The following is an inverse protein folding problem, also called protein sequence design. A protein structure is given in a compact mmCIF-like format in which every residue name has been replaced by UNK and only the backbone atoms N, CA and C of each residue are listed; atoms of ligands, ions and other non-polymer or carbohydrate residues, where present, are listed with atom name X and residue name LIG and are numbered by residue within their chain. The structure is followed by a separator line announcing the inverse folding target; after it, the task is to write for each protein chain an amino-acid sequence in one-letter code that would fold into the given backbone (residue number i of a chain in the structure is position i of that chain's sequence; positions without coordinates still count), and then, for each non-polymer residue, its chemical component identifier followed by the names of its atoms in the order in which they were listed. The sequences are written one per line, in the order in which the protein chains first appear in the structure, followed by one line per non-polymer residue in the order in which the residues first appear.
data_IF_039096203485
#
_entry.id   IF_039096203485
#
_cell.length_a   1.000
_cell.length_b   1.000
_cell.length_c   1.000
_cell.angle_alpha   90.00
_cell.angle_beta   90.00
_cell.angle_gamma   90.00
#
_symmetry.space_group_name_H-M   'P 1'
#
loop_
_entity.id
_entity.type
_entity.pdbx_description
1 polymer ?
#
# COMPACT_ATOMS: atom_id res chain seq x y z
N UNK A 1 6.08 -11.63 14.79
CA UNK A 1 6.18 -10.11 15.06
C UNK A 1 7.65 -9.51 14.39
N UNK A 2 8.11 -9.76 15.81
CA UNK A 2 9.80 -8.63 15.86
C UNK A 2 10.56 -8.85 14.20
N UNK A 3 10.45 -10.10 14.23
CA UNK A 3 11.32 -10.64 12.93
C UNK A 3 10.65 -9.55 11.72
N UNK A 4 9.18 -10.15 11.03
CA UNK A 4 8.49 -9.79 10.12
C UNK A 4 9.01 -7.74 10.07
N UNK A 5 8.75 -6.98 11.30
CA UNK A 5 9.18 -5.79 11.05
C UNK A 5 10.54 -5.54 11.24
N UNK A 6 11.56 -6.16 11.72
CA UNK A 6 13.26 -5.70 11.38
C UNK A 6 13.09 -5.92 9.46
N UNK A 7 12.71 -6.84 9.03
CA UNK A 7 13.16 -7.08 8.35
C UNK A 7 13.15 -6.03 6.90
N UNK A 8 12.64 -4.70 7.27
CA UNK A 8 12.26 -3.79 6.92
C UNK A 8 11.33 -3.14 5.86
N UNK A 9 11.18 -2.41 5.19
CA UNK A 9 10.71 -2.12 4.21
C UNK A 9 10.64 -0.75 4.01
N UNK A 10 10.26 0.03 2.42
CA UNK A 10 10.23 1.36 2.41
C UNK A 10 9.23 2.12 3.06
N UNK A 11 8.36 1.56 3.82
CA UNK A 11 7.24 2.54 4.64
C UNK A 11 6.41 3.51 4.15
N UNK A 12 6.15 3.20 2.64
CA UNK A 12 5.49 4.55 1.73
C UNK A 12 4.15 5.09 2.30
N UNK A 13 3.71 3.87 3.08
CA UNK A 13 2.60 3.99 3.14
C UNK A 13 2.35 5.11 4.79
N UNK A 14 3.21 4.58 5.60
CA UNK A 14 3.31 5.52 6.74
C UNK A 14 3.72 6.72 6.25
N UNK A 15 5.20 7.17 5.76
CA UNK A 15 5.13 7.95 5.13
C UNK A 15 4.10 9.66 4.39
N UNK A 16 3.68 8.81 3.40
CA UNK A 16 2.08 9.44 2.86
C UNK A 16 1.48 9.70 4.37
N UNK A 17 0.85 9.05 4.81
CA UNK A 17 0.27 9.95 6.11
C UNK A 17 0.90 10.60 6.86
N UNK A 18 1.93 10.46 7.03
CA UNK A 18 2.38 11.34 7.73
C UNK A 18 2.87 13.15 7.22
N UNK A 19 3.04 13.01 6.09
CA UNK A 19 3.80 14.18 5.35
C UNK A 19 2.51 14.93 4.84
N UNK A 20 1.27 14.30 4.47
CA UNK A 20 0.13 14.56 4.93
C UNK A 20 -0.64 15.38 6.07
N UNK A 21 -0.14 14.41 7.34
CA UNK A 21 -0.61 14.87 8.66
C UNK A 21 0.01 16.17 9.04
N UNK A 22 1.48 16.65 8.62
CA UNK A 22 1.96 17.74 8.42
C UNK A 22 1.78 19.14 8.16
N UNK A 23 1.21 18.54 6.28
CA UNK A 23 0.23 19.81 5.98
C UNK A 23 -1.00 20.22 6.42
N UNK A 24 -1.44 19.24 7.21
CA UNK A 24 -3.01 19.47 8.10
C UNK A 24 -2.98 19.73 9.16
N UNK A 25 -2.20 19.42 9.58
CA UNK A 25 -1.05 20.31 11.57
C UNK A 25 -1.87 19.26 12.17
N UNK A 26 -1.98 17.92 12.39
CA UNK A 26 -1.37 16.83 13.02
C UNK A 26 -0.28 16.43 13.94
N UNK A 27 -0.58 16.50 14.89
CA UNK A 27 0.63 16.10 16.06
C UNK A 27 0.50 14.17 15.71
N UNK A 28 2.28 14.98 15.54
CA UNK A 28 2.66 13.43 15.15
C UNK A 28 2.96 12.52 16.20
N UNK A 29 2.39 12.47 17.47
CA UNK A 29 1.91 11.11 18.16
C UNK A 29 1.02 10.83 17.79
N UNK A 30 -0.59 11.53 17.09
CA UNK A 30 -1.58 11.10 17.23
C UNK A 30 -1.30 10.27 15.08
N UNK A 31 -0.50 10.93 14.56
CA UNK A 31 -0.52 10.53 13.11
C UNK A 31 0.60 9.47 13.31
N UNK A 32 1.48 8.53 14.29
CA UNK A 32 2.83 7.95 14.18
C UNK A 32 1.76 6.75 14.60
N UNK A 33 0.78 6.71 15.02
CA UNK A 33 0.00 5.87 15.82
C UNK A 33 -1.09 5.39 14.58
N UNK A 34 -1.74 6.26 14.17
CA UNK A 34 -2.46 5.48 12.28
C UNK A 34 -1.22 4.64 11.73
N UNK A 35 -0.31 5.71 11.23
CA UNK A 35 0.60 5.07 10.45
C UNK A 35 1.24 3.97 10.84
N UNK A 36 1.43 3.28 12.47
CA UNK A 36 1.82 2.49 13.17
C UNK A 36 0.45 1.19 12.49
N UNK A 37 -1.14 1.47 12.12
CA UNK A 37 -2.08 0.68 12.22
C UNK A 37 -1.60 0.51 10.74
N UNK A 38 -1.63 1.16 9.42
CA UNK A 38 -1.53 0.79 8.44
C UNK A 38 -0.37 -0.19 7.88
N UNK A 39 1.08 0.48 8.84
CA UNK A 39 2.12 -0.32 8.50
C UNK A 39 1.94 -1.98 9.12
N UNK A 40 1.11 -2.35 10.00
CA UNK A 40 0.57 -3.21 10.60
C UNK A 40 -0.46 -4.19 9.49
N UNK A 41 -1.27 -3.42 9.09
CA UNK A 41 -2.34 -3.91 8.17
C UNK A 41 -1.42 -4.57 6.86
N UNK A 42 -0.75 -3.77 6.34
CA UNK A 42 0.27 -3.97 5.18
C UNK A 42 1.41 -5.16 5.56
N UNK A 43 1.91 -5.42 7.31
CA UNK A 43 2.63 -6.49 7.03
C UNK A 43 1.95 -7.94 7.27
N UNK A 44 0.63 -7.86 8.03
CA UNK A 44 -0.23 -9.04 8.07
C UNK A 44 -0.40 -9.40 6.65
N UNK A 45 -0.81 -8.63 5.50
CA UNK A 45 -0.94 -9.03 3.91
C UNK A 45 0.36 -9.43 3.62
N UNK A 46 1.07 -9.12 3.81
CA UNK A 46 2.30 -9.62 3.28
C UNK A 46 2.38 -11.29 4.01
N UNK A 47 2.64 -11.22 5.17
CA UNK A 47 2.98 -12.73 5.70
C UNK A 47 1.87 -13.69 5.37
N UNK A 48 0.74 -13.03 5.05
CA UNK A 48 -0.42 -14.15 4.43
C UNK A 48 0.23 -14.07 3.24
N UNK A 49 0.27 -13.58 2.19
CA UNK A 49 0.25 -13.43 1.02
C UNK A 49 1.70 -14.39 0.72
N UNK A 50 2.79 -14.50 1.65
CA UNK A 50 4.24 -15.48 1.61
C UNK A 50 3.31 -16.92 1.49
N UNK A 51 2.41 -17.33 2.58
CA UNK A 51 1.94 -18.80 2.59
C UNK A 51 2.26 -19.64 1.53
N UNK A 52 2.14 -21.13 1.53
CA UNK A 52 2.10 -21.80 0.19
C UNK A 52 1.01 -22.05 -0.28
N UNK A 53 -0.36 -21.63 0.16
CA UNK A 53 -1.57 -21.39 0.02
C UNK A 53 -1.71 -20.08 -0.68
N UNK A 54 -1.16 -19.37 -1.18
CA UNK A 54 -0.99 -17.97 -1.88
C UNK A 54 0.27 -17.77 -2.46
N UNK A 55 1.07 -16.83 -2.40
CA UNK A 55 2.26 -16.93 -3.48
C UNK A 55 3.40 -17.94 -3.44
N UNK A 56 3.55 -18.71 -2.36
CA UNK A 56 4.72 -19.69 -1.94
C UNK A 56 5.56 -19.03 -2.12
N UNK A 57 6.50 -17.98 -1.87
CA UNK A 57 7.79 -17.26 -1.45
C UNK A 57 8.59 -17.85 -0.30
N UNK A 58 9.62 -17.70 -0.56
CA UNK A 58 10.48 -18.65 0.63
C UNK A 58 11.17 -17.18 1.39
N UNK A 59 11.35 -16.30 0.34
CA UNK A 59 11.87 -14.93 0.36
C UNK A 59 11.23 -13.55 0.28
N UNK A 60 11.13 -12.70 1.04
CA UNK A 60 10.99 -11.40 1.27
C UNK A 60 12.17 -10.39 1.16
N UNK A 61 12.61 -9.69 0.75
CA UNK A 61 13.24 -8.29 1.02
C UNK A 61 14.46 -8.78 1.28
N UNK A 62 14.99 -10.45 0.59
CA UNK A 62 16.43 -10.63 0.84
C UNK A 62 16.52 -11.62 1.96
N UNK A 63 15.63 -11.87 2.49
CA UNK A 63 15.56 -12.44 4.32
C UNK A 63 14.15 -13.35 3.74
N UNK A 64 14.47 -14.81 4.62
CA UNK A 64 13.41 -16.23 5.18
C UNK A 64 11.97 -15.14 4.93
N UNK A 65 10.75 -15.68 4.58
CA UNK A 65 9.71 -15.61 4.91
C UNK A 65 9.01 -15.98 6.06
N UNK A 66 8.12 -15.10 6.76
CA UNK A 66 7.81 -16.34 7.96
C UNK A 66 7.51 -17.21 8.48
N UNK A 67 6.91 -18.35 7.45
CA UNK A 67 6.55 -19.61 7.04
C UNK A 67 7.78 -20.54 6.82
N UNK A 68 8.58 -19.83 6.26
CA UNK A 68 10.41 -20.63 6.19
C UNK A 68 11.13 -20.27 7.39
N UNK A 69 10.93 -19.20 7.91
CA UNK A 69 12.15 -18.98 9.45
C UNK A 69 11.60 -20.14 10.34
N UNK A 70 10.15 -20.19 10.51
CA UNK A 70 9.47 -20.74 11.79
C UNK A 70 8.72 -21.67 10.87
N UNK A 71 7.23 -21.80 11.03
CA UNK A 71 6.48 -22.51 10.30
C UNK A 71 5.23 -21.54 10.21
N UNK A 72 4.09 -21.96 8.91
CA UNK A 72 3.25 -21.85 8.94
C UNK A 72 1.91 -21.47 9.67
N UNK A 73 1.61 -22.23 10.51
CA UNK A 73 1.01 -21.90 11.94
C UNK A 73 1.08 -20.63 12.32
N UNK A 74 2.82 -19.86 13.04
CA UNK A 74 3.00 -19.26 13.38
C UNK A 74 2.95 -18.18 12.01
N UNK A 75 3.06 -18.19 10.98
CA UNK A 75 3.03 -17.46 10.24
C UNK A 75 1.36 -16.66 10.23
N UNK A 76 0.53 -17.65 10.16
CA UNK A 76 -0.77 -17.51 10.16
C UNK A 76 -1.22 -16.94 11.51
N UNK A 77 -0.76 -17.13 12.57
CA UNK A 77 -1.41 -16.07 13.93
C UNK A 77 -0.43 -15.04 13.94
N UNK A 78 0.85 -14.68 13.23
CA UNK A 78 1.45 -13.41 13.22
C UNK A 78 0.46 -12.81 12.66
N UNK A 79 -0.02 -12.92 11.34
CA UNK A 79 -0.63 -12.03 10.33
C UNK A 79 -2.11 -11.54 11.45
N UNK A 80 -2.66 -12.55 11.83
CA UNK A 80 -3.87 -12.62 12.95
C UNK A 80 -3.39 -11.23 13.96
N UNK A 81 -2.26 -11.70 14.26
CA UNK A 81 -1.97 -10.65 15.85
C UNK A 81 -1.46 -9.05 15.18
N UNK A 82 -0.82 -8.99 13.99
CA UNK A 82 -0.78 -8.02 13.06
C UNK A 82 -2.20 -6.96 12.85
N UNK A 83 -3.18 -7.80 12.61
CA UNK A 83 -4.55 -7.48 12.18
C UNK A 83 -5.20 -6.89 13.63
N UNK A 84 -5.22 -7.80 14.37
CA UNK A 84 -5.46 -7.38 15.92
C UNK A 84 -4.74 -5.97 16.55
N UNK A 85 -3.51 -5.63 16.68
CA UNK A 85 -2.87 -5.09 17.25
C UNK A 85 -2.82 -3.76 15.93
N UNK A 86 -3.16 -3.48 14.88
CA UNK A 86 -3.44 -2.66 14.02
C UNK A 86 -4.93 -2.08 14.77
N UNK A 87 -5.82 -2.48 14.96
CA UNK A 87 -7.39 -1.79 15.67
C UNK A 87 -6.94 -1.85 16.65
N UNK A 88 -6.07 -2.14 17.56
CA UNK A 88 -6.44 -1.76 18.70
C UNK A 88 -5.47 -0.73 19.09
N UNK A 89 -4.71 -0.12 18.28
CA UNK A 89 -3.72 1.06 17.96
C UNK A 89 -4.67 2.34 17.80
N UNK A 90 -5.53 1.86 16.93
CA UNK A 90 -6.32 2.84 15.97
C UNK A 90 -7.70 3.40 17.06
N UNK A 91 -7.99 2.45 17.92
CA UNK A 91 -9.33 2.66 18.73
C UNK A 91 -8.99 3.09 19.94
N UNK A 92 -7.03 3.45 20.11
CA UNK A 92 -6.80 3.45 21.73
C UNK A 92 -7.05 5.06 21.66
N UNK A 93 -7.26 5.44 23.11
CA UNK A 93 -7.69 7.49 23.42
C UNK A 93 -6.75 7.66 22.76
N UNK A 94 -5.46 7.71 22.97
CA UNK A 94 -3.64 8.21 22.29
C UNK A 94 -4.24 8.32 21.32
N UNK A 95 -4.96 7.43 20.30
CA UNK A 95 -4.65 7.60 18.58
C UNK A 95 -5.93 9.24 18.49
N UNK A 96 -6.93 9.69 19.45
CA UNK A 96 -7.60 11.01 19.13
C UNK A 96 -8.32 10.67 20.37
N UNK A 97 -8.64 11.99 20.94
CA UNK A 97 -9.44 12.09 22.23
C UNK A 97 -10.78 11.61 22.42
N UNK A 98 -11.41 12.36 20.78
CA UNK A 98 -12.69 11.98 20.06
C UNK A 98 -12.71 10.77 19.72
N UNK A 99 -13.88 10.41 20.37
CA UNK A 99 -14.32 8.84 19.59
C UNK A 99 -15.20 8.51 18.62
N UNK A 100 -15.82 9.56 17.85
CA UNK A 100 -16.01 9.42 16.43
C UNK A 100 -14.66 9.38 15.19
N UNK A 101 -13.80 10.70 16.02
CA UNK A 101 -12.55 10.14 14.65
C UNK A 101 -12.21 8.95 14.84
N UNK A 102 -11.99 8.34 15.85
CA UNK A 102 -11.50 7.02 16.09
C UNK A 102 -12.00 5.91 15.37
N UNK A 103 -14.15 5.74 15.97
CA UNK A 103 -14.61 5.16 14.80
C UNK A 103 -14.47 5.22 13.36
N UNK A 104 -14.17 6.40 13.19
CA UNK A 104 -14.17 6.62 11.64
C UNK A 104 -13.11 6.03 10.74
N UNK A 105 -12.10 6.51 11.74
CA UNK A 105 -10.38 5.68 11.20
C UNK A 105 -10.64 4.45 11.16
N UNK A 106 -11.18 3.81 12.02
CA UNK A 106 -11.72 2.55 12.19
C UNK A 106 -12.67 1.67 11.23
N UNK A 107 -13.59 2.42 10.90
CA UNK A 107 -14.33 1.97 9.46
C UNK A 107 -13.71 2.15 8.22
N UNK A 108 -13.05 3.27 8.22
CA UNK A 108 -11.93 3.46 6.77
C UNK A 108 -11.05 2.47 6.78
N UNK A 109 -10.32 2.12 7.64
CA UNK A 109 -9.49 1.35 7.72
C UNK A 109 -10.48 0.00 7.09
N UNK A 110 -11.23 -0.56 7.90
CA UNK A 110 -11.78 -1.80 7.94
C UNK A 110 -12.36 -2.26 6.62
N UNK A 111 -12.97 -1.24 5.94
CA UNK A 111 -13.28 -1.07 4.11
C UNK A 111 -11.90 -0.83 3.51
N UNK A 112 -10.70 -0.15 3.89
CA UNK A 112 -9.68 -0.43 2.54
C UNK A 112 -9.27 -1.99 2.76
N UNK A 113 -9.12 -1.93 4.19
CA UNK A 113 -8.23 -3.93 4.19
C UNK A 113 -9.27 -4.82 4.04
N UNK A 114 -10.19 -4.71 4.33
CA UNK A 114 -11.42 -5.71 4.03
C UNK A 114 -12.02 -6.40 2.81
N UNK A 115 -13.35 -7.16 2.42
CA UNK A 115 -13.77 -7.76 1.54
C UNK A 115 -13.81 -6.63 0.40
N UNK A 116 -14.38 -5.34 0.34
CA UNK A 116 -14.26 -3.98 -0.43
C UNK A 116 -13.23 -3.40 -0.88
N UNK A 117 -11.55 -3.91 0.11
CA UNK A 117 -10.46 -3.68 -0.52
C UNK A 117 -9.24 -4.35 -0.33
N UNK A 118 -8.58 -4.43 0.19
CA UNK A 118 -7.06 -5.01 -0.25
C UNK A 118 -7.26 -6.65 -0.07
N UNK A 119 -8.11 -7.21 0.47
CA UNK A 119 -8.60 -8.82 0.57
C UNK A 119 -9.15 -9.22 -0.27
N UNK A 120 -10.61 -8.18 -1.10
CA UNK A 120 -11.11 -8.41 -2.57
C UNK A 120 -9.99 -8.29 -3.74
N UNK A 121 -8.92 -7.20 -3.38
CA UNK A 121 -7.70 -7.21 -4.14
C UNK A 121 -7.29 -8.78 -4.28
N UNK A 122 -6.81 -8.96 -3.50
CA UNK A 122 -5.98 -10.34 -3.20
C UNK A 122 -7.38 -11.43 -3.53
N UNK A 123 -8.38 -11.18 -3.68
CA UNK A 123 -8.93 -12.57 -3.95
C UNK A 123 -8.87 -12.84 -5.74
N UNK A 124 -9.01 -11.24 -6.27
CA UNK A 124 -9.29 -11.16 -7.51
C UNK A 124 -7.73 -11.67 -8.35
N UNK A 125 -6.80 -11.89 -7.44
CA UNK A 125 -5.46 -11.72 -7.71
C UNK A 125 -4.90 -13.25 -7.64
N UNK A 126 -5.78 -14.21 -6.95
CA UNK A 126 -5.96 -15.72 -7.10
C UNK A 126 -6.87 -15.90 -8.16
N UNK A 127 -7.84 -15.32 -8.43
CA UNK A 127 -8.71 -15.35 -9.57
C UNK A 127 -7.53 -15.27 -11.24
N UNK A 128 -6.99 -14.70 -11.03
CA UNK A 128 -5.85 -14.02 -12.26
C UNK A 128 -5.03 -14.94 -12.30
N UNK A 129 -4.35 -16.15 -11.48
CA UNK A 129 -3.46 -17.40 -11.87
C UNK A 129 -4.48 -18.25 -12.40
N UNK A 130 -5.77 -18.47 -12.72
CA UNK A 130 -6.45 -19.26 -13.32
C UNK A 130 -7.50 -18.73 -14.44
N UNK A 131 -7.58 -17.29 -14.73
CA UNK A 131 -8.41 -17.20 -16.02
C UNK A 131 -8.16 -15.73 -16.06
N UNK A 132 -7.69 -15.16 -17.62
CA UNK A 132 -7.52 -14.70 -18.22
C UNK A 132 -8.77 -13.51 -17.37
N UNK A 133 -8.07 -11.86 -17.03
CA UNK A 133 -9.04 -11.30 -16.56
C UNK A 133 -9.25 -9.41 -17.89
N UNK A 134 -10.70 -9.55 -17.92
CA UNK A 134 -10.39 -8.41 -18.80
C UNK A 134 -10.13 -7.08 -18.12
N UNK A 135 -9.45 -6.11 -19.23
CA UNK A 135 -8.91 -4.94 -18.76
C UNK A 135 -9.45 -4.29 -17.19
N UNK A 136 -10.56 -3.98 -17.25
CA UNK A 136 -11.62 -3.38 -16.29
C UNK A 136 -11.08 -4.27 -15.12
N UNK A 137 -11.42 -5.67 -14.81
CA UNK A 137 -10.42 -6.05 -13.49
C UNK A 137 -9.17 -5.93 -13.19
N UNK A 138 -8.89 -5.98 -14.01
CA UNK A 138 -7.30 -5.24 -13.74
C UNK A 138 -7.17 -3.82 -13.29
N UNK A 139 -7.46 -3.14 -13.57
CA UNK A 139 -7.60 -1.87 -12.86
C UNK A 139 -8.71 -1.95 -11.52
N UNK A 140 -9.81 -2.83 -10.99
CA UNK A 140 -10.55 -3.06 -10.03
C UNK A 140 -9.19 -3.87 -8.99
N UNK A 141 -8.83 -4.77 -9.80
CA UNK A 141 -7.47 -5.46 -9.12
C UNK A 141 -6.92 -5.04 -8.35
N UNK A 142 -5.65 -4.21 -8.74
CA UNK A 142 -4.70 -3.08 -8.70
C UNK A 142 -5.40 -2.13 -7.62
N UNK A 143 -6.48 -1.20 -8.09
CA UNK A 143 -7.40 -0.47 -7.17
C UNK A 143 -7.23 -0.65 -5.59
N UNK A 144 -7.72 -2.04 -5.87
CA UNK A 144 -8.11 -3.10 -4.52
C UNK A 144 -7.10 -3.39 -3.63
N UNK A 145 -6.31 -4.42 -4.21
CA UNK A 145 -5.19 -5.00 -3.50
C UNK A 145 -4.24 -3.84 -2.86
N UNK A 146 -3.71 -2.83 -3.88
CA UNK A 146 -2.79 -2.03 -3.49
C UNK A 146 -3.25 -0.14 -3.39
N UNK A 147 -4.44 -0.18 -4.05
CA UNK A 147 -4.73 1.44 -4.22
C UNK A 147 -5.24 1.38 -2.57
N UNK A 148 -6.42 0.65 -2.40
CA UNK A 148 -6.81 1.15 -0.77
C UNK A 148 -6.25 1.14 0.13
N UNK A 149 -5.41 0.91 0.45
CA UNK A 149 -4.30 0.98 1.83
C UNK A 149 -3.39 2.32 1.75
N UNK A 150 -2.97 2.93 0.02
CA UNK A 150 -2.79 3.99 -0.48
C UNK A 150 -3.83 5.06 -0.09
N UNK A 151 -4.79 4.95 -0.43
CA UNK A 151 -6.33 5.62 -0.05
C UNK A 151 -6.37 5.93 1.77
N UNK A 152 -6.48 5.14 2.17
CA UNK A 152 -6.38 4.75 3.50
C UNK A 152 -5.54 6.21 4.22
N UNK A 153 -4.15 5.84 3.76
CA UNK A 153 -2.87 6.52 3.86
C UNK A 153 -3.34 8.29 3.32
N UNK A 154 -3.72 8.31 2.90
CA UNK A 154 -4.06 9.88 2.55
C UNK A 154 -5.65 10.83 3.07
N UNK A 155 -6.34 9.70 3.38
CA UNK A 155 -7.45 10.39 3.73
C UNK A 155 -7.42 10.15 5.57
N UNK A 156 -7.11 9.53 5.67
CA UNK A 156 -6.58 9.55 7.59
C UNK A 156 -6.51 10.03 8.36
N UNK A 157 -5.30 11.51 7.75
CA UNK A 157 -4.83 12.62 8.05
C UNK A 157 -6.21 13.52 8.09
N UNK A 158 -6.90 13.69 7.00
CA UNK A 158 -8.51 14.20 7.13
C UNK A 158 -9.13 14.24 8.15
N UNK A 159 -9.15 12.71 8.63
CA UNK A 159 -10.47 12.13 9.82
C UNK A 159 -9.52 12.92 11.30
N UNK A 160 -8.12 12.34 11.30
CA UNK A 160 -7.08 12.81 12.17
C UNK A 160 -7.57 14.43 12.51
N UNK A 161 -7.53 15.41 11.49
CA UNK A 161 -8.11 16.79 11.59
C UNK A 161 -8.94 17.30 11.54
N UNK A 162 -9.72 16.73 11.24
CA UNK A 162 -11.13 16.84 11.50
C UNK A 162 -11.27 17.87 10.12
N UNK A 163 -10.73 17.64 9.39
CA UNK A 163 -10.43 18.57 8.07
C UNK A 163 -11.03 17.59 6.78
N UNK A 164 -12.52 17.63 6.40
CA UNK A 164 -13.37 16.75 5.93
C UNK A 164 -13.53 17.68 4.21
N UNK A 165 -13.29 18.79 4.33
CA UNK A 165 -13.43 19.48 2.72
C UNK A 165 -11.89 19.23 1.89
N UNK A 166 -10.88 18.78 2.44
CA UNK A 166 -9.27 17.97 1.92
C UNK A 166 -9.56 16.73 1.63
N UNK A 167 -10.81 16.09 1.67
CA UNK A 167 -10.90 14.33 1.29
C UNK A 167 -10.88 13.94 -0.04
N UNK A 168 -11.29 14.83 -0.57
CA UNK A 168 -11.46 14.71 -2.17
C UNK A 168 -9.94 15.02 -2.77
N UNK A 169 -9.62 16.20 -2.13
CA UNK A 169 -8.22 16.18 -2.58
C UNK A 169 -7.03 15.13 -2.56
N UNK A 170 -7.19 14.80 -1.00
CA UNK A 170 -6.12 13.36 -0.71
C UNK A 170 -6.60 12.31 -1.33
N UNK A 171 -7.94 11.76 -1.74
CA UNK A 171 -8.25 10.53 -2.00
C UNK A 171 -8.22 10.76 -3.70
N UNK A 172 -8.24 11.97 -4.50
CA UNK A 172 -7.83 11.79 -5.72
C UNK A 172 -6.63 12.01 -6.14
N UNK A 173 -5.61 12.60 -5.04
CA UNK A 173 -4.21 12.53 -5.02
C UNK A 173 -3.57 10.82 -5.03
N UNK A 174 -4.06 10.03 -3.95
CA UNK A 174 -3.89 8.66 -3.45
C UNK A 174 -4.27 7.93 -4.85
N UNK A 175 -5.34 8.18 -5.24
CA UNK A 175 -5.80 7.50 -6.87
C UNK A 175 -5.08 7.42 -8.08
N UNK A 176 -4.25 8.72 -7.78
CA UNK A 176 -3.40 8.91 -9.11
C UNK A 176 -1.63 8.12 -8.64
N UNK A 177 -1.45 8.49 -7.25
CA UNK A 177 -0.33 7.97 -6.91
C UNK A 177 -0.09 6.43 -6.97
N UNK A 178 -1.50 5.51 -6.56
CA UNK A 178 -1.33 4.36 -6.10
C UNK A 178 -1.45 3.39 -7.68
N UNK A 179 -2.24 3.70 -8.45
CA UNK A 179 -1.58 3.37 -9.98
C UNK A 179 -0.70 3.80 -10.57
N UNK A 180 0.04 4.73 -10.25
CA UNK A 180 1.56 5.33 -10.59
C UNK A 180 2.56 4.11 -9.86
N UNK A 181 2.53 4.18 -8.54
CA UNK A 181 3.14 2.73 -7.70
C UNK A 181 3.00 1.49 -8.27
N UNK A 182 1.99 1.03 -8.60
CA UNK A 182 2.00 -0.19 -9.68
C UNK A 182 2.04 -0.46 -10.96
N UNK A 183 2.21 0.17 -11.50
CA UNK A 183 3.06 0.48 -13.05
C UNK A 183 3.96 0.38 -12.60
N UNK A 184 5.27 1.20 -11.76
CA UNK A 184 6.22 0.75 -11.40
C UNK A 184 6.79 -0.14 -10.75
N UNK A 185 5.54 -0.95 -10.25
CA UNK A 185 6.34 -2.11 -9.32
C UNK A 185 5.96 -3.47 -10.76
N UNK A 186 5.23 -3.11 -12.02
CA UNK A 186 5.13 -4.34 -12.94
C UNK A 186 6.51 -3.95 -13.68
N UNK A 187 6.46 -2.58 -13.81
CA UNK A 187 8.57 -2.37 -14.67
C UNK A 187 9.11 -2.89 -14.08
N UNK A 188 9.41 -2.70 -12.62
CA UNK A 188 10.12 -3.21 -12.21
C UNK A 188 10.05 -4.94 -12.19
N UNK A 189 9.52 -5.53 -11.99
CA UNK A 189 9.02 -7.03 -12.13
C UNK A 189 9.59 -7.60 -13.61
N UNK A 190 9.71 -6.25 -14.67
CA UNK A 190 9.75 -7.15 -16.12
C UNK A 190 11.52 -6.82 -16.27
N UNK A 191 11.95 -5.97 -15.76
CA UNK A 191 13.13 -4.72 -15.79
C UNK A 191 14.20 -5.66 -14.22
N UNK A 192 13.97 -5.54 -13.78
CA UNK A 192 14.67 -5.92 -12.67
C UNK A 192 15.44 -7.18 -12.83
N UNK A 193 16.47 -6.62 -11.74
CA UNK A 193 17.40 -8.08 -11.79
C UNK A 193 16.62 -8.34 -10.20
N UNK A 194 16.64 -10.02 -10.25
CA UNK A 194 16.27 -10.87 -8.94
C UNK A 194 17.46 -10.06 -7.34
N UNK A 195 18.49 -9.83 -7.74
CA UNK A 195 19.05 -8.92 -6.84
C UNK A 195 18.46 -8.49 -6.14
N UNK A 196 18.80 -7.57 -7.15
CA UNK A 196 18.18 -5.68 -6.56
C UNK A 196 16.51 -5.59 -6.39
N UNK A 197 16.00 -6.52 -6.83
CA UNK A 197 14.05 -6.72 -6.34
C UNK A 197 14.33 -6.81 -4.87
N UNK A 198 15.21 -8.16 -4.77
CA UNK A 198 14.93 -8.78 -3.10
C UNK A 198 13.89 -10.15 -3.44
N UNK A 199 13.30 -10.15 -4.56
CA UNK A 199 13.00 -11.65 -4.72
C UNK A 199 12.51 -12.19 -6.18
N UNK A 200 12.32 -13.30 -6.28
CA UNK A 200 12.39 -13.95 -7.94
C UNK A 200 11.44 -12.90 -8.70
N UNK A 201 12.18 -12.68 -9.93
CA UNK A 201 11.26 -11.20 -11.09
C UNK A 201 10.88 -12.03 -12.20
N UNK A 202 9.66 -11.62 -13.12
CA UNK A 202 9.45 -12.10 -13.79
C UNK A 202 8.07 -13.43 -13.81
N UNK A 203 7.75 -13.40 -12.25
CA UNK A 203 7.05 -14.38 -11.44
C UNK A 203 5.28 -13.78 -12.39
N UNK A 204 4.98 -12.90 -12.63
CA UNK A 204 4.00 -12.58 -13.29
C UNK A 204 3.57 -12.95 -14.39
N UNK A 205 4.67 -12.91 -15.66
CA UNK A 205 4.63 -13.93 -16.80
C UNK A 205 4.50 -15.41 -16.49
N UNK A 206 5.70 -15.73 -16.00
CA UNK A 206 5.87 -17.42 -15.35
C UNK A 206 4.38 -17.92 -14.69
N UNK A 207 3.59 -16.81 -14.05
CA UNK A 207 2.39 -17.42 -13.60
C UNK A 207 0.99 -17.16 -14.94
N UNK A 208 1.34 -15.93 -15.78
CA UNK A 208 0.55 -16.24 -17.08
C UNK A 208 -0.48 -15.17 -16.58
N UNK A 209 0.18 -14.40 -15.21
CA UNK A 209 -0.55 -13.12 -14.85
C UNK A 209 -0.55 -11.73 -16.35
N UNK A 210 -1.72 -11.42 -16.60
CA UNK A 210 -1.44 -10.08 -17.40
C UNK A 210 -1.74 -8.67 -16.71
N UNK A 211 -0.67 -8.09 -16.51
CA UNK A 211 -0.35 -6.79 -16.00
C UNK A 211 -0.66 -5.66 -16.94
N UNK A 212 -0.57 -4.59 -16.32
CA UNK A 212 -0.43 -3.03 -16.64
C UNK A 212 0.34 -2.98 -18.03
N UNK A 213 1.36 -3.56 -17.65
CA UNK A 213 2.56 -3.60 -18.31
C UNK A 213 2.82 -4.11 -19.62
N UNK A 214 2.35 -5.50 -19.30
CA UNK A 214 1.84 -6.61 -20.84
C UNK A 214 0.73 -5.89 -21.65
N UNK A 215 0.25 -4.94 -21.21
CA UNK A 215 -1.37 -4.35 -21.75
C UNK A 215 -0.62 -3.03 -22.61
N UNK A 216 0.14 -2.61 -22.14
CA UNK A 216 0.28 -1.19 -22.37
C UNK A 216 1.28 -1.21 -22.95
N UNK A 217 2.25 -1.97 -22.82
CA UNK A 217 3.17 -2.38 -23.43
C UNK A 217 4.57 -1.05 -22.45
N UNK A 218 5.71 -1.65 -22.30
CA UNK A 218 7.11 -1.06 -21.71
C UNK A 218 7.02 0.76 -21.70
N UNK A 219 6.64 1.30 -22.84
CA UNK A 219 7.07 2.55 -23.28
C UNK A 219 5.89 3.55 -22.87
N UNK A 220 4.89 3.46 -23.33
CA UNK A 220 3.38 3.43 -22.71
C UNK A 220 3.37 3.44 -21.27
N UNK A 221 3.19 2.15 -20.70
CA UNK A 221 3.48 2.42 -19.22
C UNK A 221 4.34 3.50 -18.34
N UNK A 222 5.69 3.39 -18.85
CA UNK A 222 6.19 4.75 -18.23
C UNK A 222 6.07 6.12 -18.77
N UNK A 223 5.51 5.74 -19.88
CA UNK A 223 4.59 7.20 -20.22
C UNK A 223 3.58 8.22 -18.94
N UNK A 224 2.77 6.67 -18.80
CA UNK A 224 1.39 7.15 -18.19
C UNK A 224 1.83 6.90 -16.58
N UNK A 225 2.80 6.07 -15.95
CA UNK A 225 3.46 6.25 -14.84
C UNK A 225 4.06 8.05 -14.60
N UNK A 226 4.49 8.33 -15.53
CA UNK A 226 4.91 9.75 -14.85
C UNK A 226 4.20 10.68 -15.52
N UNK A 227 3.06 10.46 -16.38
CA UNK A 227 1.87 11.56 -16.10
C UNK A 227 0.95 11.18 -15.10
N UNK A 228 0.48 10.05 -14.53
CA UNK A 228 0.08 9.84 -13.43
C UNK A 228 0.50 10.79 -12.02
N UNK A 229 2.24 10.95 -11.46
CA UNK A 229 2.67 11.42 -10.79
C UNK A 229 2.18 12.77 -11.09
N UNK A 230 2.93 13.29 -12.39
CA UNK A 230 2.35 15.09 -12.75
C UNK A 230 1.79 15.31 -12.17
N UNK A 231 0.18 14.61 -12.73
CA UNK A 231 -0.72 15.12 -12.49
C UNK A 231 -1.21 15.07 -10.64
N UNK A 232 -0.79 13.83 -10.07
CA UNK A 232 -0.76 13.92 -8.67
C UNK A 232 -0.33 15.41 -7.62
N UNK A 233 1.00 15.52 -8.64
CA UNK A 233 1.97 16.99 -7.93
C UNK A 233 0.73 17.97 -8.10
N UNK A 234 0.24 18.08 -9.20
CA UNK A 234 -1.01 19.39 -9.58
C UNK A 234 -1.70 19.29 -8.36
N UNK A 235 -2.48 18.35 -7.66
CA UNK A 235 -3.67 18.08 -7.00
C UNK A 235 -3.19 18.91 -5.60
N UNK A 236 -1.55 18.69 -4.98
CA UNK A 236 -1.38 18.85 -3.66
C UNK A 236 -0.41 20.27 -4.19
N UNK A 237 0.04 20.87 -5.37
CA UNK A 237 0.54 22.21 -5.41
C UNK A 237 -0.04 23.21 -4.69
N UNK A 238 -1.18 23.15 -4.22
CA UNK A 238 -2.45 24.49 -3.55
C UNK A 238 -1.52 24.38 -1.97
N UNK A 239 -1.01 23.80 -1.25
CA UNK A 239 -0.44 23.41 -0.25
C UNK A 239 0.87 24.12 -0.01
N UNK A 240 1.65 24.48 -1.25
CA UNK A 240 2.60 25.40 -1.21
C UNK A 240 4.09 24.38 -0.64
N UNK A 241 4.88 25.49 -0.19
CA UNK A 241 6.20 24.59 0.73
C UNK A 241 5.86 23.38 1.65
N UNK A 242 4.79 23.37 2.07
CA UNK A 242 4.09 22.26 2.73
C UNK A 242 3.63 21.13 2.09
N UNK A 243 3.98 21.07 1.33
CA UNK A 243 3.96 20.17 0.18
C UNK A 243 5.01 19.11 -0.41
N UNK A 244 6.21 19.71 -0.27
CA UNK A 244 7.30 19.63 -1.09
C UNK A 244 7.55 18.48 -0.39
N UNK A 245 7.97 17.91 0.67
CA UNK A 245 8.34 16.53 1.17
C UNK A 245 7.75 15.25 0.59
N UNK A 246 5.79 15.80 0.26
CA UNK A 246 5.25 14.86 -0.11
C UNK A 246 5.44 14.95 -1.90
N UNK A 247 5.65 15.84 -2.41
CA UNK A 247 6.10 15.94 -4.06
C UNK A 247 7.44 14.82 -3.78
N UNK A 248 8.30 15.60 -2.85
CA UNK A 248 9.36 14.60 -3.45
C UNK A 248 9.47 13.53 -3.07
N UNK A 249 8.62 12.72 -2.21
CA UNK A 249 7.82 10.98 -2.58
C UNK A 249 7.53 10.73 -3.46
N UNK A 250 6.38 11.05 -4.06
CA UNK A 250 5.74 11.27 -4.91
C UNK A 250 6.82 10.92 -5.98
N UNK A 251 8.04 11.38 -6.55
CA UNK A 251 9.09 11.22 -7.47
C UNK A 251 9.43 10.66 -7.00
N UNK A 252 10.08 10.39 -5.85
CA UNK A 252 10.47 8.94 -5.68
C UNK A 252 9.79 7.52 -5.94
N UNK A 253 8.62 7.48 -5.80
CA UNK A 253 7.86 6.36 -6.30
C UNK A 253 8.12 6.21 -7.89
N UNK A 254 8.46 6.68 -8.70
CA UNK A 254 8.48 6.37 -10.50
C UNK A 254 10.19 6.18 -10.63
N UNK A 255 11.04 6.86 -9.39
CA UNK A 255 12.85 6.71 -10.01
C UNK A 255 13.38 5.84 -9.14
N UNK A 256 12.52 4.93 -8.19
CA UNK A 256 12.91 4.25 -7.51
C UNK A 256 13.44 2.77 -8.44
N UNK A 257 14.90 2.11 -7.78
CA UNK A 257 15.38 1.10 -8.59
C UNK A 257 14.73 -0.51 -7.75
N UNK A 258 13.74 -0.06 -6.93
CA UNK A 258 13.63 -1.33 -6.29
C UNK A 258 12.58 -1.40 -5.45
#
# INVERSE_FOLDING_TARGET
MKYVVKVGGKRLRPLILNEISSILGVKTENSDRVAASIEFIHCYSLVHDDLPAMDDDDLRRGHPTCHIEFDEATAILVGDAFQSLAFEIISHKKTHNNSEVRCHLITELAKSSGAEGMVGGQMLDLEAEKKTLSLEKIFQLQRLKTGELFRFSCIAPCILAEKFKEFEIFENFSSKLGLAFQIKDDLLDVEGNAIDVGKKTGKDLKKGKETLVSLLGKENAKKKSKALIEESIKIIEPFGEKAKNLIDLANFIISRNK
#
